data_IF_677743411745
#
_entry.id   IF_677743411745
#
_cell.length_a   1.000
_cell.length_b   1.000
_cell.length_c   1.000
_cell.angle_alpha   90.00
_cell.angle_beta   90.00
_cell.angle_gamma   90.00
#
_symmetry.space_group_name_H-M   'P 1'
#
loop_
_entity.id
_entity.type
_entity.pdbx_description
1 polymer ?
#
# COMPACT_ATOMS: atom_id res chain seq x y z
N UNK A 1 -18.59 -36.69 8.08
CA UNK A 1 -18.94 -35.71 8.03
C UNK A 1 -18.20 -34.47 8.31
N UNK A 2 -17.39 -34.55 9.27
CA UNK A 2 -16.26 -33.64 9.95
C UNK A 2 -15.44 -33.19 9.32
N UNK A 3 -14.53 -34.31 8.52
CA UNK A 3 -13.40 -34.16 7.58
C UNK A 3 -14.13 -33.12 6.03
N UNK A 4 -14.89 -33.41 5.53
CA UNK A 4 -15.57 -32.87 4.54
C UNK A 4 -15.90 -30.84 4.90
N UNK A 5 -16.23 -31.22 6.43
CA UNK A 5 -16.38 -29.91 7.08
C UNK A 5 -15.02 -28.63 7.19
N UNK A 6 -13.78 -29.71 7.48
CA UNK A 6 -12.63 -29.43 7.50
C UNK A 6 -12.06 -29.11 6.10
N UNK A 7 -12.03 -29.80 5.25
CA UNK A 7 -11.68 -29.40 4.01
C UNK A 7 -12.07 -28.29 3.02
N UNK A 8 -13.45 -27.98 3.51
CA UNK A 8 -14.13 -26.82 3.00
C UNK A 8 -13.87 -25.49 4.06
N UNK A 9 -13.53 -25.34 5.29
CA UNK A 9 -13.11 -24.41 5.99
C UNK A 9 -11.26 -24.24 5.59
N UNK A 10 -10.75 -25.46 5.29
CA UNK A 10 -9.22 -25.11 4.61
C UNK A 10 -9.64 -24.52 3.51
N UNK A 11 -10.17 -24.45 2.38
CA UNK A 11 -9.96 -24.13 1.15
C UNK A 11 -10.51 -22.64 0.87
N UNK A 12 -11.93 -22.02 2.01
CA UNK A 12 -12.08 -20.77 2.68
C UNK A 12 -10.97 -19.74 2.64
N UNK A 13 -10.24 -20.35 3.97
CA UNK A 13 -9.24 -19.54 4.48
C UNK A 13 -8.18 -19.55 3.50
N UNK A 14 -7.43 -20.51 3.10
CA UNK A 14 -6.52 -20.22 2.13
C UNK A 14 -6.91 -19.38 0.77
N UNK A 15 -8.13 -19.67 0.39
CA UNK A 15 -8.64 -18.55 -0.59
C UNK A 15 -8.87 -16.90 0.07
N UNK A 16 -9.16 -16.79 1.24
CA UNK A 16 -9.37 -15.26 1.70
C UNK A 16 -8.23 -15.21 2.04
N UNK A 17 -6.89 -15.61 2.80
CA UNK A 17 -5.45 -15.18 2.43
C UNK A 17 -4.86 -14.37 1.11
N UNK A 18 -4.80 -15.78 0.24
CA UNK A 18 -5.17 -15.08 -1.05
C UNK A 18 -5.37 -13.94 -1.56
N UNK A 19 -6.56 -13.82 -2.09
CA UNK A 19 -7.03 -12.71 -1.96
C UNK A 19 -6.62 -11.43 -1.30
N UNK A 20 -6.39 -11.71 -0.33
CA UNK A 20 -5.98 -10.65 0.67
C UNK A 20 -4.60 -9.86 0.15
N UNK A 21 -3.64 -11.14 0.20
CA UNK A 21 -2.33 -10.78 -0.35
C UNK A 21 -2.24 -10.19 -1.22
N UNK A 22 -2.83 -10.19 -2.70
CA UNK A 22 -2.69 -9.97 -3.91
C UNK A 22 -3.74 -8.91 -4.00
N UNK A 23 -4.81 -8.57 -3.56
CA UNK A 23 -5.70 -7.54 -3.20
C UNK A 23 -4.76 -5.60 -2.57
N UNK A 24 -4.24 -6.77 -1.45
CA UNK A 24 -3.18 -5.64 -1.06
C UNK A 24 -1.53 -5.20 -1.40
N UNK A 25 -1.31 -5.66 -2.39
CA UNK A 25 0.04 -6.03 -3.39
C UNK A 25 -0.91 -4.89 -4.74
N UNK A 26 -1.75 -5.22 -4.76
CA UNK A 26 -2.45 -4.29 -6.17
C UNK A 26 -2.23 -3.04 -5.54
N UNK A 27 -3.31 -2.60 -4.16
CA UNK A 27 -3.29 -1.14 -3.43
C UNK A 27 -1.80 -1.07 -2.92
N UNK A 28 -0.53 -1.71 -3.46
CA UNK A 28 0.40 -0.80 -2.53
C UNK A 28 1.02 -0.33 -4.00
N UNK A 29 0.57 -0.85 -5.21
CA UNK A 29 1.42 -0.66 -6.38
C UNK A 29 0.12 0.34 -7.16
N UNK A 30 -1.00 0.51 -6.34
CA UNK A 30 -1.51 1.89 -7.09
C UNK A 30 -0.89 2.84 -6.30
N UNK A 31 -0.44 2.79 -4.95
CA UNK A 31 0.06 3.73 -4.17
C UNK A 31 1.83 4.54 -4.66
N UNK A 32 2.33 3.29 -5.03
CA UNK A 32 3.64 4.01 -5.32
C UNK A 32 3.03 4.57 -6.91
N UNK A 33 2.29 4.14 -8.24
CA UNK A 33 2.25 5.04 -9.36
C UNK A 33 1.21 6.56 -8.69
N UNK A 34 0.36 6.50 -7.86
CA UNK A 34 0.17 7.65 -7.26
C UNK A 34 1.01 8.72 -6.53
N UNK A 35 2.33 8.01 -6.10
CA UNK A 35 3.55 8.75 -5.02
C UNK A 35 4.29 9.44 -6.33
N UNK A 36 4.69 8.65 -7.25
CA UNK A 36 5.18 8.77 -8.98
C UNK A 36 4.98 10.21 -9.28
N UNK A 37 2.88 10.27 -9.47
CA UNK A 37 2.58 11.20 -9.68
C UNK A 37 2.51 12.27 -9.15
N UNK A 38 2.38 12.27 -8.28
CA UNK A 38 2.35 13.15 -6.94
C UNK A 38 4.08 13.95 -7.09
N UNK A 39 5.06 13.29 -7.01
CA UNK A 39 6.34 13.34 -7.21
C UNK A 39 7.12 14.22 -8.55
N UNK A 40 6.23 14.06 -9.63
CA UNK A 40 6.55 14.49 -11.11
C UNK A 40 5.37 15.78 -10.87
N UNK A 41 4.39 16.17 -10.45
CA UNK A 41 3.38 17.20 -10.46
C UNK A 41 4.08 17.90 -9.21
N UNK A 42 4.57 17.56 -8.34
CA UNK A 42 5.30 18.35 -6.93
C UNK A 42 6.55 19.10 -7.56
N UNK A 43 7.11 18.23 -8.80
CA UNK A 43 8.77 19.11 -9.47
C UNK A 43 8.13 19.95 -10.30
N UNK A 44 7.03 19.90 -10.92
CA UNK A 44 6.15 21.42 -11.59
C UNK A 44 5.54 22.18 -10.78
N UNK A 45 5.72 22.35 -9.02
CA UNK A 45 4.80 23.15 -8.58
C UNK A 45 5.09 24.75 -8.43
N UNK A 46 4.44 25.78 -8.72
CA UNK A 46 4.51 26.73 -8.13
C UNK A 46 3.76 27.01 -6.73
N UNK A 47 4.79 27.81 -6.21
CA UNK A 47 4.42 28.02 -4.45
C UNK A 47 2.75 28.59 -4.77
N UNK A 48 2.67 28.45 -3.34
CA UNK A 48 1.56 28.58 -3.23
C UNK A 48 1.19 29.10 -1.61
N UNK A 49 0.47 30.28 -1.06
CA UNK A 49 0.49 30.76 0.11
C UNK A 49 0.01 29.71 1.05
N UNK A 50 0.60 29.88 2.28
CA UNK A 50 0.39 28.58 3.22
C UNK A 50 -1.19 29.56 3.85
N UNK A 51 -1.54 28.30 4.43
CA UNK A 51 -3.20 28.54 4.88
C UNK A 51 -3.25 29.53 5.88
N UNK A 52 -2.12 29.54 6.69
CA UNK A 52 -2.18 30.07 8.34
C UNK A 52 -1.08 31.55 8.00
N UNK A 53 -0.09 31.25 7.72
CA UNK A 53 0.49 32.72 7.35
C UNK A 53 0.60 32.98 6.30
N UNK A 54 0.22 33.21 5.21
CA UNK A 54 -0.22 33.90 3.97
C UNK A 54 1.31 33.87 3.11
N UNK A 55 2.54 33.32 4.07
CA UNK A 55 3.76 33.53 2.79
C UNK A 55 4.00 32.46 2.02
N UNK A 56 4.39 32.47 0.52
CA UNK A 56 4.80 31.44 -0.47
C UNK A 56 5.18 30.34 0.08
N UNK A 57 4.87 29.39 -0.19
CA UNK A 57 5.76 27.79 0.47
C UNK A 57 5.29 27.07 -0.64
N UNK A 58 5.70 26.01 -0.83
CA UNK A 58 6.46 24.83 -1.75
C UNK A 58 5.07 24.27 -1.42
N UNK A 59 3.61 23.81 -2.30
CA UNK A 59 2.66 22.64 -2.64
C UNK A 59 2.95 21.65 -1.90
N UNK A 60 4.39 21.32 -1.61
CA UNK A 60 5.08 19.88 -1.55
C UNK A 60 5.22 19.31 -0.02
N UNK A 61 5.20 21.17 0.68
CA UNK A 61 5.74 21.25 1.68
C UNK A 61 4.99 20.66 2.49
N UNK A 62 5.46 19.71 3.65
CA UNK A 62 4.86 18.78 4.78
C UNK A 62 4.89 19.91 5.84
N UNK A 63 5.70 20.99 6.26
CA UNK A 63 5.59 21.59 7.40
C UNK A 63 6.08 23.23 6.76
N UNK A 64 5.37 24.39 6.90
CA UNK A 64 5.48 25.48 6.31
C UNK A 64 6.76 25.76 7.67
N UNK A 65 8.04 26.54 6.32
CA UNK A 65 8.97 27.23 7.31
C UNK A 65 9.25 28.50 7.78
N UNK A 66 8.13 28.85 7.88
CA UNK A 66 7.93 30.51 8.43
C UNK A 66 6.79 30.42 9.62
N UNK A 67 6.10 29.48 9.55
CA UNK A 67 5.00 29.82 10.90
C UNK A 67 5.02 27.82 11.66
N UNK A 68 5.87 26.79 11.07
CA UNK A 68 5.68 25.76 11.54
C UNK A 68 4.35 24.83 11.47
N UNK A 69 3.46 25.46 10.96
CA UNK A 69 2.34 24.35 10.41
C UNK A 69 2.45 23.37 9.64
N UNK A 70 1.63 22.00 10.32
CA UNK A 70 1.82 20.73 9.44
C UNK A 70 0.88 20.56 8.45
N UNK A 71 1.04 20.56 7.30
CA UNK A 71 0.11 19.85 6.22
C UNK A 71 -0.13 18.81 6.36
N UNK A 72 0.23 17.65 7.48
CA UNK A 72 -0.04 16.61 7.70
C UNK A 72 0.37 15.35 6.70
N UNK A 73 1.14 14.17 7.15
CA UNK A 73 1.11 13.09 6.39
C UNK A 73 1.29 11.69 7.43
N UNK A 74 -0.06 11.31 7.27
CA UNK A 74 -0.24 10.44 7.83
C UNK A 74 -0.22 8.69 7.49
N UNK A 75 0.49 8.45 6.39
CA UNK A 75 0.71 7.19 5.98
C UNK A 75 1.83 7.08 4.89
N UNK A 76 3.11 6.58 6.39
CA UNK A 76 4.47 6.63 5.76
C UNK A 76 4.96 5.66 4.50
N UNK A 77 3.87 4.53 5.10
CA UNK A 77 4.50 3.68 3.76
C UNK A 77 3.52 4.12 2.58
N UNK A 78 2.53 4.09 2.47
CA UNK A 78 1.52 4.42 1.60
C UNK A 78 1.86 5.75 0.86
N UNK A 79 2.75 6.46 1.57
CA UNK A 79 3.07 8.00 0.72
C UNK A 79 4.75 7.69 0.53
N UNK A 80 5.36 6.76 0.24
CA UNK A 80 6.49 6.41 0.13
C UNK A 80 6.88 5.33 -1.11
N UNK A 81 7.36 6.31 -2.24
CA UNK A 81 7.49 5.29 -3.25
C UNK A 81 8.27 4.27 -3.04
N UNK A 82 9.30 4.12 -2.40
CA UNK A 82 10.18 3.01 -2.56
C UNK A 82 9.59 2.16 -1.37
N UNK A 83 8.94 2.55 -0.29
CA UNK A 83 8.17 1.50 0.48
C UNK A 83 6.63 0.68 0.21
N UNK A 84 5.80 1.70 -0.70
CA UNK A 84 4.88 1.15 -1.01
C UNK A 84 5.36 0.17 -2.48
N UNK A 85 6.42 0.24 -3.54
CA UNK A 85 6.76 -0.78 -3.79
C UNK A 85 7.69 -2.16 -3.55
N UNK A 86 8.29 -1.92 -2.30
CA UNK A 86 9.20 -2.74 -2.00
C UNK A 86 7.86 -4.08 -1.21
N UNK A 87 6.84 -2.71 -0.14
CA UNK A 87 5.87 -3.76 0.60
C UNK A 87 4.57 -4.65 -0.83
N UNK A 88 4.71 -4.17 -2.07
CA UNK A 88 4.28 -4.42 -2.82
C UNK A 88 4.42 -6.00 -3.56
N UNK A 89 5.74 -5.63 -4.10
CA UNK A 89 6.84 -7.39 -4.34
C UNK A 89 7.05 -8.21 -3.02
N UNK A 90 6.68 -7.86 -1.95
CA UNK A 90 6.39 -8.60 -0.51
C UNK A 90 5.15 -9.47 -0.03
N UNK A 91 4.38 -8.57 -0.85
CA UNK A 91 2.97 -9.13 -0.52
C UNK A 91 2.75 -10.04 -1.82
N UNK A 92 3.31 -9.56 -3.21
CA UNK A 92 3.21 -10.72 -4.10
C UNK A 92 4.07 -12.25 -4.08
N UNK A 93 5.35 -11.94 -3.59
CA UNK A 93 5.50 -12.87 -3.08
C UNK A 93 5.14 -13.84 -1.78
N UNK A 94 4.45 -13.40 -0.96
CA UNK A 94 3.76 -13.59 0.08
C UNK A 94 2.61 -14.54 -0.49
N UNK A 95 1.80 -14.14 -1.41
CA UNK A 95 0.54 -14.32 -2.34
C UNK A 95 0.66 -15.21 -2.92
N UNK A 96 1.96 -15.62 -3.76
CA UNK A 96 2.78 -16.64 -4.09
C UNK A 96 2.75 -18.38 -3.31
N UNK A 97 3.77 -17.94 -2.27
CA UNK A 97 3.63 -18.87 -1.15
C UNK A 97 2.64 -19.71 -0.83
N UNK A 98 1.59 -18.26 -0.31
CA UNK A 98 0.24 -19.14 -0.15
C UNK A 98 -0.29 -19.82 -0.97
N UNK A 99 -0.05 -19.53 -2.13
CA UNK A 99 -0.87 -20.23 -3.34
C UNK A 99 0.22 -22.13 -3.72
N UNK A 100 1.33 -21.97 -3.12
CA UNK A 100 2.20 -23.21 -3.19
C UNK A 100 1.29 -24.18 -1.79
N UNK A 101 1.85 -23.34 -1.02
CA UNK A 101 1.19 -24.74 0.35
C UNK A 101 -0.67 -24.30 -0.07
N UNK A 102 -1.37 -23.89 -0.46
CA UNK A 102 -2.65 -24.04 -1.00
C UNK A 102 -2.66 -25.47 -2.03
N UNK A 103 -1.77 -25.31 -2.63
CA UNK A 103 -1.61 -26.70 -3.75
C UNK A 103 -1.15 -27.91 -3.10
N UNK A 104 -0.29 -27.68 -1.88
CA UNK A 104 0.32 -28.69 -1.22
C UNK A 104 -1.10 -29.40 -0.50
N UNK A 105 -1.89 -28.06 0.66
CA UNK A 105 -3.06 -28.49 0.92
C UNK A 105 -4.28 -29.55 0.12
N UNK A 106 -4.35 -29.18 -1.07
CA UNK A 106 -4.77 -29.55 -2.30
C UNK A 106 -4.65 -31.10 -2.41
N UNK A 107 -3.01 -30.90 -2.44
CA UNK A 107 -2.61 -32.79 -2.45
C UNK A 107 -2.44 -33.68 -1.69
N UNK A 108 -1.97 -33.10 -0.61
CA UNK A 108 -1.72 -34.09 0.78
C UNK A 108 -3.66 -34.78 1.09
N UNK A 109 -4.87 -33.93 0.48
CA UNK A 109 -6.14 -34.11 1.16
C UNK A 109 -6.95 -35.31 0.31
#
# INVERSE_FOLDING_TARGET
MEEKIAFIIGIIMFSSFILLFFGLAAGLFLATFRNIRAAIRGKLSSMEPCRSCGNSVSKTAVICPYCGDNFGQINVVANSIIGSFISGVVSVAGGLLLILGFMEFLRDW
#
